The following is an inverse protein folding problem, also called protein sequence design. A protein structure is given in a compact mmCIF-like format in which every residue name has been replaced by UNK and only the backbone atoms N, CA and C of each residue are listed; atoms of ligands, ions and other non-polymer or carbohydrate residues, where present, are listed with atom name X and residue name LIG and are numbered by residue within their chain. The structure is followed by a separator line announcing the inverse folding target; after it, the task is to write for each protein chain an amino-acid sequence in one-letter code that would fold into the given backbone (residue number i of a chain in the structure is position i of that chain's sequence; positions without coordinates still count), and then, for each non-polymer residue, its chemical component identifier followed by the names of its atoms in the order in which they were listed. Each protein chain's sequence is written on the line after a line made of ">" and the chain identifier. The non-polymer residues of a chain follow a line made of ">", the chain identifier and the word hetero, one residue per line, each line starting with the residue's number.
data_IF_600718871473
#
_entry.id   IF_600718871473
#
_cell.length_a   1.000
_cell.length_b   1.000
_cell.length_c   1.000
_cell.angle_alpha   90.00
_cell.angle_beta   90.00
_cell.angle_gamma   90.00
#
_symmetry.space_group_name_H-M   'P 1'
#
loop_
_entity.id
_entity.type
_entity.pdbx_description
1 polymer ?
#
# COMPACT_ATOMS: atom_id res chain seq x y z
N UNK A 1 -3.19 -19.40 -59.91
CA UNK A 1 -1.75 -18.91 -59.22
C UNK A 1 -1.30 -17.47 -60.49
N UNK A 2 -1.10 -16.84 -60.21
CA UNK A 2 -0.24 -15.61 -61.17
C UNK A 2 0.04 -14.21 -59.80
N UNK A 3 1.07 -14.07 -59.93
CA UNK A 3 1.97 -13.05 -59.01
C UNK A 3 1.77 -11.56 -59.68
N UNK A 4 1.04 -10.78 -58.94
CA UNK A 4 0.74 -9.37 -59.82
C UNK A 4 2.60 -8.62 -58.99
N UNK A 5 3.36 -7.82 -59.40
CA UNK A 5 4.46 -7.21 -58.99
C UNK A 5 3.89 -5.70 -59.38
N UNK A 6 4.00 -5.20 -58.49
CA UNK A 6 4.26 -3.37 -58.78
C UNK A 6 4.96 -3.13 -57.26
N UNK A 7 6.52 -2.86 -57.41
CA UNK A 7 7.22 -1.65 -58.14
C UNK A 7 7.02 -0.39 -56.92
N UNK A 8 8.37 0.28 -57.11
CA UNK A 8 8.94 0.91 -55.50
C UNK A 8 8.56 1.88 -55.84
N UNK A 9 8.63 2.92 -54.74
CA UNK A 9 9.17 4.27 -54.29
C UNK A 9 9.34 5.40 -55.71
N UNK A 10 9.17 6.62 -55.46
CA UNK A 10 9.83 7.70 -54.62
C UNK A 10 9.60 8.89 -53.80
N UNK A 11 10.38 9.24 -53.23
CA UNK A 11 10.43 10.18 -52.52
C UNK A 11 9.42 11.23 -53.02
N UNK A 12 9.35 12.40 -51.72
CA UNK A 12 9.71 14.19 -51.08
C UNK A 12 8.73 14.07 -50.33
N UNK A 13 10.16 14.31 -48.72
CA UNK A 13 10.57 15.74 -48.46
C UNK A 13 9.73 16.81 -48.81
N UNK A 14 8.82 17.09 -47.49
CA UNK A 14 8.90 18.92 -47.48
C UNK A 14 9.05 19.25 -45.98
N UNK A 15 10.11 20.02 -45.89
CA UNK A 15 10.56 20.91 -44.33
C UNK A 15 9.47 21.85 -44.16
N UNK A 16 9.80 21.90 -42.81
CA UNK A 16 9.66 23.11 -41.73
C UNK A 16 7.53 23.68 -41.41
N UNK A 17 7.74 23.28 -40.19
CA UNK A 17 7.49 24.76 -39.19
C UNK A 17 7.16 24.42 -38.00
N UNK A 18 8.01 24.77 -37.30
CA UNK A 18 7.67 24.63 -35.56
C UNK A 18 7.24 25.95 -35.34
N UNK A 19 5.83 25.80 -34.49
CA UNK A 19 5.45 27.07 -34.12
C UNK A 19 4.58 26.25 -32.72
N UNK A 20 5.32 26.73 -31.45
CA UNK A 20 4.89 26.56 -30.01
C UNK A 20 3.47 27.15 -29.91
N UNK A 21 2.62 26.68 -29.36
CA UNK A 21 1.45 27.23 -28.28
C UNK A 21 1.18 26.19 -27.25
N UNK A 22 2.32 25.97 -26.30
CA UNK A 22 1.91 25.75 -24.90
C UNK A 22 1.06 26.24 -24.03
N UNK A 23 0.34 26.13 -23.79
CA UNK A 23 -1.01 26.63 -22.50
C UNK A 23 -0.24 26.58 -21.19
N UNK A 24 -0.33 27.91 -20.40
CA UNK A 24 0.56 28.02 -19.29
C UNK A 24 -0.52 27.21 -18.14
N UNK A 25 -0.58 26.15 -17.61
CA UNK A 25 -1.52 25.14 -16.55
C UNK A 25 -1.42 26.45 -15.42
N UNK A 26 -2.90 26.87 -14.76
CA UNK A 26 -2.38 28.24 -13.65
C UNK A 26 -1.71 27.70 -12.95
N UNK A 27 -0.35 28.62 -12.46
CA UNK A 27 0.39 28.49 -11.02
C UNK A 27 -0.60 28.74 -10.45
N UNK A 28 -0.55 27.42 -9.00
CA UNK A 28 -0.40 27.33 -7.43
C UNK A 28 0.56 28.77 -7.27
N UNK A 29 -0.19 29.53 -6.85
CA UNK A 29 0.48 30.91 -6.46
C UNK A 29 0.95 29.60 -5.19
N UNK A 30 2.19 29.22 -4.64
CA UNK A 30 2.60 29.07 -3.20
C UNK A 30 2.73 30.46 -2.33
N UNK A 31 1.69 30.53 -1.64
CA UNK A 31 1.81 31.57 -0.20
C UNK A 31 2.66 31.58 0.16
N UNK A 32 4.44 32.09 -0.17
CA UNK A 32 5.36 31.80 0.38
C UNK A 32 5.37 32.59 2.04
N UNK A 33 4.87 32.17 3.12
CA UNK A 33 4.85 32.85 4.18
C UNK A 33 6.07 33.03 4.58
N UNK A 34 6.03 34.29 4.64
CA UNK A 34 7.26 35.39 4.70
C UNK A 34 7.85 34.97 6.27
N UNK A 35 9.11 34.76 6.63
CA UNK A 35 9.02 34.72 8.09
C UNK A 35 9.37 35.82 8.89
N UNK A 36 8.15 35.85 9.48
CA UNK A 36 7.88 37.18 10.80
C UNK A 36 9.26 37.18 11.65
N UNK A 37 9.40 38.27 11.69
CA UNK A 37 11.10 38.71 12.87
C UNK A 37 10.14 38.79 14.24
N UNK A 38 10.96 38.03 14.99
CA UNK A 38 10.36 38.41 16.65
C UNK A 38 10.86 39.34 17.35
N UNK A 39 9.94 40.54 18.07
CA UNK A 39 10.61 41.56 18.43
C UNK A 39 11.91 41.62 19.73
N UNK A 40 12.69 42.34 19.72
CA UNK A 40 13.66 42.18 20.63
C UNK A 40 13.28 41.86 22.22
N UNK A 41 14.26 40.64 22.69
CA UNK A 41 13.74 41.49 24.28
C UNK A 41 13.97 42.35 25.04
N UNK A 42 13.32 43.11 25.94
CA UNK A 42 13.68 43.63 27.03
C UNK A 42 14.15 43.92 27.96
N UNK A 43 14.84 44.65 28.71
CA UNK A 43 16.19 43.95 29.76
C UNK A 43 16.03 43.33 31.13
N UNK A 44 16.83 42.17 30.83
CA UNK A 44 16.58 41.37 32.40
C UNK A 44 17.79 42.30 33.44
N UNK A 45 17.01 43.28 34.68
CA UNK A 45 17.40 42.88 35.81
C UNK A 45 17.64 41.84 36.84
N UNK A 46 18.59 41.51 37.50
CA UNK A 46 19.84 40.33 37.40
C UNK A 46 19.23 39.77 38.44
N UNK A 47 19.11 38.44 38.86
CA UNK A 47 19.42 37.41 39.80
C UNK A 47 20.54 36.55 39.47
N UNK A 48 21.89 36.99 40.45
CA UNK A 48 22.77 36.12 40.69
C UNK A 48 23.53 35.01 40.20
N UNK A 49 24.63 34.82 39.76
CA UNK A 49 25.28 34.03 38.97
C UNK A 49 26.07 32.42 39.90
N UNK A 50 25.12 31.46 39.55
CA UNK A 50 25.78 30.57 40.60
C UNK A 50 26.56 29.48 39.52
N UNK A 51 27.49 29.30 40.09
CA UNK A 51 28.66 28.91 38.92
C UNK A 51 28.68 27.27 38.17
N UNK A 52 29.10 27.43 36.73
CA UNK A 52 28.98 26.67 35.31
C UNK A 52 29.39 25.62 36.17
N UNK A 53 28.78 24.05 35.52
CA UNK A 53 29.04 22.79 35.68
C UNK A 53 28.47 21.95 33.89
N UNK A 54 29.79 22.53 32.83
CA UNK A 54 29.80 21.33 32.19
C UNK A 54 28.51 21.19 31.00
N UNK A 55 28.77 20.90 29.42
CA UNK A 55 27.86 20.43 28.33
C UNK A 55 27.37 19.34 28.46
N UNK A 56 26.08 18.97 29.60
CA UNK A 56 25.30 17.96 29.55
C UNK A 56 24.73 17.89 27.72
N UNK A 57 24.80 16.21 27.98
CA UNK A 57 24.28 16.13 26.20
C UNK A 57 23.04 15.82 26.01
N UNK A 58 22.62 16.94 24.92
CA UNK A 58 21.57 17.39 24.20
C UNK A 58 20.53 15.97 24.08
N UNK A 59 19.47 15.49 24.72
CA UNK A 59 18.87 14.18 24.56
C UNK A 59 18.14 14.19 23.12
N UNK A 60 18.35 13.76 22.23
CA UNK A 60 17.08 13.15 21.35
C UNK A 60 15.42 13.59 21.73
N UNK A 61 14.76 14.29 21.44
CA UNK A 61 13.63 14.04 21.17
C UNK A 61 13.07 12.27 21.03
N UNK A 62 12.04 11.95 22.41
CA UNK A 62 11.75 10.58 22.90
C UNK A 62 10.84 10.49 21.52
N UNK A 63 11.33 8.83 21.35
CA UNK A 63 10.03 8.68 20.12
C UNK A 63 8.33 8.15 20.98
N UNK A 64 7.44 8.35 20.49
CA UNK A 64 6.55 8.46 21.30
C UNK A 64 5.89 7.10 21.74
N UNK A 65 4.91 6.74 22.87
CA UNK A 65 4.67 5.28 23.72
C UNK A 65 4.19 4.88 22.30
N UNK A 66 5.05 3.65 22.97
CA UNK A 66 4.80 2.18 21.86
C UNK A 66 3.20 1.99 22.05
N UNK A 67 2.77 2.59 23.45
CA UNK A 67 1.50 2.00 23.89
C UNK A 67 0.33 2.78 23.40
N UNK A 68 0.46 3.18 22.14
CA UNK A 68 -0.87 4.53 21.56
C UNK A 68 -1.02 3.29 19.78
N UNK A 69 -0.07 2.44 19.68
CA UNK A 69 -0.08 1.49 18.68
C UNK A 69 -1.19 0.48 18.94
N UNK A 70 -2.06 -0.33 18.31
CA UNK A 70 -3.10 -1.28 18.86
C UNK A 70 -2.03 -2.60 19.15
N UNK A 71 -2.50 -3.21 20.11
CA UNK A 71 -1.17 -4.49 19.83
C UNK A 71 -1.52 -5.47 18.63
N UNK A 72 -0.17 -5.48 18.11
CA UNK A 72 -0.06 -6.87 16.96
C UNK A 72 -0.78 -7.73 17.44
N UNK A 73 -1.64 -8.49 16.89
CA UNK A 73 -2.40 -9.53 17.17
C UNK A 73 -1.62 -10.38 17.58
N UNK A 74 -1.81 -11.27 18.46
CA UNK A 74 -1.10 -12.51 18.75
C UNK A 74 -0.58 -13.54 18.06
N UNK A 75 0.70 -13.88 17.07
CA UNK A 75 1.10 -15.04 16.52
C UNK A 75 0.32 -16.06 17.34
N UNK A 76 -0.47 -16.50 16.54
CA UNK A 76 -1.19 -17.55 17.45
C UNK A 76 -2.51 -18.50 17.04
N UNK A 77 -3.56 -17.66 16.59
CA UNK A 77 -4.55 -17.94 15.51
C UNK A 77 -4.20 -18.83 14.51
N UNK A 78 -4.41 -20.23 14.56
CA UNK A 78 -4.55 -20.99 13.18
C UNK A 78 -4.83 -20.67 12.29
N UNK A 79 -3.99 -20.47 11.21
CA UNK A 79 -4.30 -20.16 9.41
C UNK A 79 -5.56 -20.73 9.52
N UNK A 80 -6.65 -20.16 8.39
CA UNK A 80 -8.00 -20.35 8.03
C UNK A 80 -7.42 -21.50 6.84
N UNK A 81 -8.78 -22.11 6.23
CA UNK A 81 -8.47 -23.48 6.00
C UNK A 81 -9.18 -22.44 4.72
N UNK A 82 -8.95 -23.39 3.29
CA UNK A 82 -9.36 -22.65 2.10
C UNK A 82 -10.69 -23.65 1.70
N UNK A 83 -11.42 -24.07 2.66
CA UNK A 83 -12.87 -24.26 2.37
C UNK A 83 -13.08 -22.94 3.66
N UNK A 84 -12.95 -22.29 4.58
CA UNK A 84 -13.27 -21.40 5.26
C UNK A 84 -13.45 -20.20 4.74
N UNK A 85 -12.01 -20.00 3.84
CA UNK A 85 -12.06 -18.46 3.18
C UNK A 85 -12.76 -18.92 1.77
N UNK A 86 -13.17 -19.57 1.04
CA UNK A 86 -13.52 -20.38 -0.24
C UNK A 86 -13.25 -19.52 -1.32
N UNK A 87 -11.54 -19.67 -0.97
CA UNK A 87 -10.54 -19.58 -2.10
C UNK A 87 -9.26 -20.11 -2.00
N UNK A 88 -8.30 -20.66 -2.76
CA UNK A 88 -7.04 -20.99 -2.88
C UNK A 88 -6.30 -20.26 -2.35
N UNK A 89 -5.19 -20.82 -1.33
CA UNK A 89 -5.01 -20.04 -0.35
C UNK A 89 -2.93 -20.17 -1.15
N UNK A 90 -2.30 -19.05 -1.30
CA UNK A 90 -1.05 -19.09 -2.27
C UNK A 90 -0.36 -20.05 -1.47
N UNK A 91 0.17 -21.44 -1.95
CA UNK A 91 1.13 -22.32 -1.20
C UNK A 91 2.52 -21.81 -0.43
N UNK A 92 3.21 -20.74 -0.87
CA UNK A 92 4.28 -20.05 -0.45
C UNK A 92 4.11 -18.87 0.23
N UNK A 93 2.49 -18.45 1.36
CA UNK A 93 2.58 -17.58 1.64
C UNK A 93 2.38 -17.90 3.63
N UNK A 94 2.98 -16.55 4.28
CA UNK A 94 2.60 -17.27 6.02
C UNK A 94 1.79 -16.55 6.37
N UNK A 95 1.06 -17.04 7.03
CA UNK A 95 -0.46 -16.57 7.44
C UNK A 95 0.11 -15.85 8.93
N UNK A 96 -0.35 -14.14 9.04
CA UNK A 96 -0.15 -13.01 9.86
C UNK A 96 -0.96 -12.87 10.76
N UNK A 97 -2.37 -12.96 10.07
CA UNK A 97 -3.28 -11.93 11.34
C UNK A 97 -4.44 -12.02 10.73
N UNK A 98 -5.58 -12.35 11.95
CA UNK A 98 -7.18 -12.03 11.21
C UNK A 98 -7.43 -10.66 12.46
N UNK A 99 -8.54 -10.09 11.44
CA UNK A 99 -9.16 -8.47 11.99
C UNK A 99 -11.00 -9.17 11.87
N UNK A 100 -11.91 -8.83 12.84
CA UNK A 100 -13.24 -8.67 13.23
C UNK A 100 -13.30 -7.59 12.08
N UNK A 101 -14.19 -8.27 10.90
CA UNK A 101 -15.12 -7.06 9.99
C UNK A 101 -15.80 -6.86 9.87
N UNK A 102 -16.79 -7.40 11.44
CA UNK A 102 -18.09 -7.36 11.53
C UNK A 102 -19.03 -8.10 10.78
N UNK A 103 -19.95 -8.21 11.58
CA UNK A 103 -21.50 -9.19 10.72
C UNK A 103 -20.93 -10.70 10.51
N UNK A 104 -19.94 -11.19 11.43
CA UNK A 104 -19.39 -12.54 10.89
C UNK A 104 -18.84 -12.54 10.13
N UNK A 105 -17.77 -11.75 9.51
CA UNK A 105 -16.78 -11.96 8.56
C UNK A 105 -16.04 -11.48 9.12
N UNK A 106 -14.24 -12.45 8.39
CA UNK A 106 -13.09 -12.00 9.52
C UNK A 106 -12.18 -11.41 8.16
N UNK A 107 -11.28 -10.73 8.19
CA UNK A 107 -9.99 -10.19 7.51
C UNK A 107 -8.90 -11.10 8.14
N UNK A 108 -8.72 -11.78 6.66
CA UNK A 108 -7.62 -12.82 6.90
C UNK A 108 -6.26 -12.50 6.25
N UNK A 109 -4.91 -12.24 7.51
CA UNK A 109 -4.07 -11.59 6.11
C UNK A 109 -2.67 -12.39 6.49
N UNK A 110 -2.39 -12.50 5.35
CA UNK A 110 -0.79 -13.38 4.09
C UNK A 110 0.13 -12.57 4.00
N UNK A 111 1.14 -12.63 3.88
CA UNK A 111 2.43 -12.30 3.53
C UNK A 111 3.00 -13.42 2.82
N UNK A 112 3.52 -12.75 1.74
CA UNK A 112 4.61 -13.84 0.12
C UNK A 112 5.30 -12.81 -0.26
N UNK A 113 6.44 -13.10 -0.48
CA UNK A 113 7.73 -13.02 -1.05
C UNK A 113 7.58 -13.29 -2.57
N UNK A 114 6.51 -13.60 -3.20
CA UNK A 114 6.04 -13.24 -4.44
C UNK A 114 6.01 -11.96 -5.22
N UNK A 115 6.05 -11.54 -6.08
CA UNK A 115 6.37 -10.05 -6.70
C UNK A 115 4.44 -9.67 -6.68
N UNK A 116 4.05 -8.34 -6.72
CA UNK A 116 2.64 -7.97 -6.71
C UNK A 116 2.10 -8.67 -8.04
N UNK A 117 2.50 -8.69 -9.23
CA UNK A 117 2.56 -9.26 -10.49
C UNK A 117 1.98 -10.15 -10.46
N UNK A 118 2.82 -11.29 -10.15
CA UNK A 118 2.58 -12.55 -9.74
C UNK A 118 1.58 -12.91 -9.28
N UNK A 119 0.89 -12.25 -7.99
CA UNK A 119 0.11 -12.55 -7.39
C UNK A 119 -1.23 -12.22 -8.35
N UNK A 120 -1.09 -10.90 -8.99
CA UNK A 120 -2.66 -10.94 -9.73
C UNK A 120 -2.57 -11.78 -10.82
N UNK A 121 -1.50 -12.24 -11.10
CA UNK A 121 -1.72 -13.50 -12.26
C UNK A 121 -1.88 -14.30 -11.98
N UNK A 122 -2.01 -15.58 -10.70
CA UNK A 122 -2.03 -16.31 -9.59
C UNK A 122 -3.48 -16.17 -9.74
N UNK A 123 -4.16 -15.54 -9.08
CA UNK A 123 -5.56 -15.29 -8.62
C UNK A 123 -6.27 -14.84 -9.99
N UNK A 124 -5.64 -14.34 -10.86
CA UNK A 124 -6.86 -14.17 -12.20
C UNK A 124 -7.04 -15.52 -12.76
N UNK A 125 -5.89 -16.53 -12.81
CA UNK A 125 -6.27 -17.97 -13.34
C UNK A 125 -6.97 -18.72 -12.43
N UNK A 126 -7.11 -18.76 -11.28
CA UNK A 126 -7.79 -19.49 -9.83
C UNK A 126 -9.54 -19.32 -10.20
N UNK A 127 -9.43 -18.08 -10.36
CA UNK A 127 -10.87 -17.38 -9.48
C UNK A 127 -11.34 -16.90 -10.98
N UNK A 128 -10.57 -17.17 -12.11
CA UNK A 128 -11.25 -16.84 -13.75
C UNK A 128 -11.54 -15.32 -13.58
N UNK A 129 -10.90 -14.31 -13.09
CA UNK A 129 -11.71 -13.29 -13.04
C UNK A 129 -10.67 -12.10 -13.62
N UNK A 130 -10.66 -11.23 -14.07
CA UNK A 130 -9.41 -10.40 -13.91
C UNK A 130 -9.29 -9.11 -12.73
N UNK A 131 -10.25 -9.35 -11.64
CA UNK A 131 -10.48 -8.26 -10.99
C UNK A 131 -9.98 -7.25 -11.27
N UNK A 132 -10.03 -6.12 -10.22
CA UNK A 132 -9.90 -4.48 -10.32
C UNK A 132 -8.87 -4.05 -9.55
N UNK A 133 -8.06 -3.27 -10.31
CA UNK A 133 -6.84 -2.12 -9.99
C UNK A 133 -7.38 -1.01 -8.76
N UNK A 134 -7.43 -1.51 -7.97
CA UNK A 134 -7.79 -0.31 -6.93
C UNK A 134 -7.23 0.75 -6.31
N UNK A 135 -6.04 0.79 -6.43
CA UNK A 135 -4.96 1.59 -6.74
C UNK A 135 -3.95 1.11 -6.93
N UNK A 136 -3.37 2.53 -7.84
CA UNK A 136 -2.00 2.35 -8.74
C UNK A 136 -1.06 2.68 -8.07
N UNK A 137 -0.42 3.17 -6.60
CA UNK A 137 0.32 3.84 -5.79
C UNK A 137 -0.37 3.25 -4.36
N UNK A 138 0.31 2.98 -3.52
CA UNK A 138 0.99 1.91 -3.64
C UNK A 138 -0.11 0.86 -4.79
N UNK A 139 0.47 0.18 -5.60
CA UNK A 139 -0.06 -0.83 -6.37
C UNK A 139 -1.43 -2.08 -5.62
N UNK A 140 -3.04 -1.84 -5.82
CA UNK A 140 -3.60 -2.56 -4.79
C UNK A 140 -4.67 -3.19 -6.12
N UNK A 141 -4.47 -4.59 -5.96
CA UNK A 141 -5.26 -5.29 -6.94
C UNK A 141 -6.88 -6.16 -5.84
N UNK A 142 -7.78 -6.06 -6.74
CA UNK A 142 -8.87 -6.85 -5.90
C UNK A 142 -9.59 -7.98 -6.67
N UNK A 143 -9.92 -9.03 -6.30
CA UNK A 143 -10.83 -9.83 -7.38
C UNK A 143 -12.32 -10.36 -6.14
N UNK A 144 -13.39 -9.81 -6.34
CA UNK A 144 -14.21 -10.99 -5.55
C UNK A 144 -14.59 -11.96 -5.75
N UNK A 145 -14.79 -12.78 -4.76
CA UNK A 145 -15.44 -13.80 -4.82
C UNK A 145 -16.52 -14.98 -4.64
N UNK A 146 -17.37 -13.36 -4.13
CA UNK A 146 -18.85 -13.66 -3.62
C UNK A 146 -19.46 -12.86 -4.46
N UNK A 147 -20.89 -12.72 -3.63
CA UNK A 147 -22.19 -11.66 -3.95
C UNK A 147 -22.40 -10.74 -3.05
N UNK A 148 -21.85 -10.03 -2.60
CA UNK A 148 -22.14 -8.94 -1.90
C UNK A 148 -23.81 -8.52 -1.64
N UNK A 149 -23.63 -8.23 -0.15
CA UNK A 149 -25.38 -8.61 0.13
C UNK A 149 -25.43 -6.59 0.74
N UNK A 150 -25.65 -5.93 0.04
CA UNK A 150 -26.09 -4.71 -0.04
C UNK A 150 -26.94 -4.29 1.24
N UNK A 151 -27.93 -5.28 1.44
CA UNK A 151 -28.94 -5.10 2.81
C UNK A 151 -28.49 -5.15 3.72
N UNK A 152 -26.96 -5.86 3.67
CA UNK A 152 -26.56 -6.89 5.18
C UNK A 152 -25.70 -6.11 5.32
N UNK A 153 -25.56 -4.92 4.43
CA UNK A 153 -24.41 -3.83 4.80
C UNK A 153 -22.63 -4.88 4.97
N UNK A 154 -22.90 -6.11 4.54
CA UNK A 154 -21.57 -6.89 4.57
C UNK A 154 -20.20 -5.99 3.87
N UNK A 155 -18.97 -6.48 4.27
CA UNK A 155 -18.43 -6.73 3.22
C UNK A 155 -18.20 -7.36 1.89
N UNK A 156 -17.66 -6.93 0.79
CA UNK A 156 -17.99 -7.84 0.02
C UNK A 156 -17.02 -9.06 -0.01
N UNK A 157 -16.79 -10.43 -0.16
CA UNK A 157 -15.86 -11.48 -0.14
C UNK A 157 -14.94 -11.38 -1.08
N UNK A 158 -13.44 -11.15 -0.70
CA UNK A 158 -12.42 -10.71 -2.20
C UNK A 158 -11.32 -10.94 -1.56
N UNK A 159 -10.18 -11.41 -2.65
CA UNK A 159 -9.41 -11.44 -2.32
C UNK A 159 -8.71 -9.85 -2.77
N UNK A 160 -7.72 -9.51 -1.57
CA UNK A 160 -7.35 -7.68 -2.13
C UNK A 160 -5.65 -8.36 -1.63
N UNK A 161 -4.99 -7.85 -3.50
CA UNK A 161 -3.30 -8.23 -3.20
C UNK A 161 -2.56 -6.68 -3.14
N UNK A 162 -1.88 -6.66 -1.81
CA UNK A 162 -1.24 -4.99 -1.74
C UNK A 162 0.15 -5.25 -2.24
N UNK A 163 0.87 -4.32 -2.83
CA UNK A 163 2.02 -4.38 -3.16
C UNK A 163 3.08 -3.25 -1.97
N UNK A 164 3.68 -3.79 -0.94
CA UNK A 164 4.33 -3.20 0.02
C UNK A 164 6.05 -3.09 -0.26
N UNK A 165 6.23 -3.57 -1.50
CA UNK A 165 7.62 -2.67 -1.67
C UNK A 165 7.86 -1.31 -2.51
N UNK A 166 6.63 -0.67 -2.36
CA UNK A 166 6.64 0.50 -3.10
C UNK A 166 7.73 1.88 -2.61
N UNK A 167 8.12 2.71 -3.14
CA UNK A 167 8.89 3.91 -3.13
C UNK A 167 10.35 3.30 -2.31
N UNK A 168 10.43 2.22 -2.46
CA UNK A 168 11.78 1.36 -1.78
C UNK A 168 11.70 0.92 -0.94
N UNK A 169 10.21 0.63 -0.02
CA UNK A 169 10.44 -0.27 1.11
C UNK A 169 10.84 -1.65 1.13
N UNK A 170 11.20 -1.76 2.21
CA UNK A 170 11.29 -3.80 2.13
C UNK A 170 10.63 -4.27 2.17
N UNK A 171 9.24 -4.20 2.32
CA UNK A 171 7.79 -4.81 2.45
C UNK A 171 7.53 -4.66 3.76
N UNK A 172 6.08 -5.39 3.75
CA UNK A 172 5.20 -5.69 5.26
C UNK A 172 6.45 -6.57 6.21
N UNK A 173 6.93 -5.75 7.72
CA UNK A 173 7.15 -6.47 8.35
C UNK A 173 6.81 -7.60 9.06
N UNK A 174 7.68 -8.59 8.86
CA UNK A 174 7.06 -9.79 9.79
C UNK A 174 6.99 -9.57 11.09
N UNK A 175 6.00 -10.27 11.81
CA UNK A 175 5.56 -9.47 13.00
C UNK A 175 6.30 -10.62 14.02
N UNK A 176 7.16 -11.88 13.77
CA UNK A 176 8.02 -12.46 14.54
C UNK A 176 9.40 -12.18 14.87
N UNK A 177 9.98 -11.42 15.65
CA UNK A 177 11.24 -11.23 15.64
C UNK A 177 12.28 -11.47 15.28
N UNK A 178 13.41 -11.32 14.37
CA UNK A 178 14.16 -12.29 13.61
C UNK A 178 14.01 -13.59 12.84
N UNK A 179 12.40 -13.54 12.24
CA UNK A 179 11.88 -14.46 11.37
C UNK A 179 13.13 -13.83 9.85
N UNK A 180 12.80 -15.35 9.21
CA UNK A 180 13.16 -15.12 7.75
C UNK A 180 12.07 -15.83 6.89
N UNK A 181 11.38 -14.59 5.70
CA UNK A 181 12.01 -13.58 5.75
C UNK A 181 11.72 -12.50 6.66
N UNK A 182 12.53 -11.43 7.27
CA UNK A 182 12.19 -10.38 7.98
C UNK A 182 10.98 -9.67 7.58
N UNK A 183 10.34 -9.44 6.26
CA UNK A 183 9.59 -8.72 5.47
C UNK A 183 9.05 -9.48 4.41
N UNK A 184 7.58 -8.75 4.03
CA UNK A 184 6.57 -9.95 2.62
C UNK A 184 6.91 -8.14 1.69
N UNK A 185 7.05 -8.95 0.31
CA UNK A 185 6.85 -8.53 -0.35
C UNK A 185 5.81 -7.86 -1.09
N UNK A 186 4.36 -9.01 -0.75
CA UNK A 186 3.35 -9.05 -1.01
C UNK A 186 2.16 -9.04 -0.37
N UNK A 187 1.03 -8.44 0.48
CA UNK A 187 0.30 -8.85 1.37
C UNK A 187 -1.01 -9.07 0.63
N UNK A 188 -1.70 -10.64 1.03
CA UNK A 188 -2.73 -11.00 0.58
C UNK A 188 -4.01 -10.96 1.42
N UNK A 189 -4.87 -10.20 1.42
CA UNK A 189 -5.85 -9.97 2.28
C UNK A 189 -7.20 -10.88 1.44
N UNK A 190 -7.73 -11.78 2.37
CA UNK A 190 -8.80 -12.84 2.46
C UNK A 190 -10.01 -12.13 3.30
N UNK A 191 -11.46 -11.74 2.28
CA UNK A 191 -12.46 -11.11 3.33
C UNK A 191 -13.39 -12.27 3.20
N UNK A 192 -13.48 -12.90 4.22
CA UNK A 192 -14.72 -14.03 4.21
C UNK A 192 -16.39 -13.75 4.00
N UNK A 193 -16.72 -15.02 3.00
CA UNK A 193 -18.43 -14.56 2.96
C UNK A 193 -18.78 -14.78 4.52
N UNK A 194 -20.10 -14.16 4.73
CA UNK A 194 -20.69 -14.22 6.04
C UNK A 194 -21.24 -15.50 6.07
N UNK A 195 -21.73 -15.96 7.54
CA UNK A 195 -21.64 -17.30 7.56
C UNK A 195 -22.88 -17.77 7.68
N UNK A 196 -23.76 -16.91 6.77
CA UNK A 196 -25.19 -17.31 6.21
C UNK A 196 -25.04 -17.56 4.79
N UNK A 197 -24.18 -17.11 3.74
CA UNK A 197 -23.70 -17.22 2.52
C UNK A 197 -22.62 -18.84 2.39
N UNK A 198 -22.69 -19.02 3.43
CA UNK A 198 -21.55 -20.59 3.32
C UNK A 198 -22.58 -21.72 3.07
N UNK A 199 -23.39 -21.92 3.23
CA UNK A 199 -24.33 -22.73 3.01
C UNK A 199 -24.93 -23.22 1.61
#
# INVERSE_FOLDING_TARGET
>A
MRPNRWAALPLAAVLAAATLLAAPSPAFEQRRLAPRSFPPPEPAEPVESEPARGPGPVALPEPPPRDLLPPLPAAGRAAPTEDELGVTIYPNSTYLASFDAGRGQEFHIFGTNATFANMVRYYRVILRDRGDEVFEAPATHQFDTGRFREREMNFRPSVTIKDYTWNGSPGYPNPLPGADPPAFETILQFTTAPPDARR
#
